data_IF_717387097511
#
_entry.id   IF_717387097511
#
_cell.length_a   1.000
_cell.length_b   1.000
_cell.length_c   1.000
_cell.angle_alpha   90.00
_cell.angle_beta   90.00
_cell.angle_gamma   90.00
#
_symmetry.space_group_name_H-M   'P 1'
#
loop_
_entity.id
_entity.type
_entity.pdbx_description
1 polymer ?
#
# COMPACT_ATOMS: atom_id res chain seq x y z
N UNK A 1 9.80 -8.74 -16.91
CA UNK A 1 10.64 -8.24 -17.83
C UNK A 1 12.00 -8.70 -17.71
N UNK A 2 12.98 -8.85 -16.89
CA UNK A 2 14.12 -9.57 -16.32
C UNK A 2 13.95 -11.14 -16.79
N UNK A 3 12.98 -11.88 -16.74
CA UNK A 3 13.51 -13.49 -16.21
C UNK A 3 13.58 -13.37 -14.97
N UNK A 4 13.15 -13.06 -14.33
CA UNK A 4 13.96 -12.85 -12.40
C UNK A 4 14.93 -12.98 -12.33
N UNK A 5 16.18 -12.33 -13.13
CA UNK A 5 17.36 -11.90 -12.88
C UNK A 5 17.67 -10.82 -12.14
N UNK A 6 16.52 -10.23 -11.92
CA UNK A 6 16.61 -9.28 -11.34
C UNK A 6 15.36 -8.54 -10.42
N UNK A 7 14.97 -8.11 -9.31
CA UNK A 7 13.68 -8.28 -8.26
C UNK A 7 13.98 -6.91 -7.65
N UNK A 8 12.42 -6.27 -7.65
CA UNK A 8 12.17 -4.94 -6.60
C UNK A 8 11.41 -5.55 -5.15
N UNK A 9 11.55 -7.02 -4.94
CA UNK A 9 10.26 -7.47 -4.25
C UNK A 9 10.38 -6.91 -2.76
N UNK A 10 11.37 -6.62 -2.19
CA UNK A 10 11.65 -5.90 -0.78
C UNK A 10 11.50 -4.47 -0.78
N UNK A 11 10.80 -3.37 -2.11
CA UNK A 11 10.42 -2.74 -1.62
C UNK A 11 9.13 -2.29 -1.28
N UNK A 12 8.69 -1.99 -0.40
CA UNK A 12 7.39 -1.33 0.30
C UNK A 12 7.43 0.10 0.32
N UNK A 13 5.88 0.36 -0.42
CA UNK A 13 5.88 1.90 -0.62
C UNK A 13 4.54 2.45 0.67
N UNK A 14 4.39 3.18 1.54
CA UNK A 14 3.19 3.69 2.54
C UNK A 14 3.14 4.71 2.15
N UNK A 15 1.60 5.18 2.38
CA UNK A 15 1.10 6.41 2.17
C UNK A 15 -0.17 6.24 3.01
N UNK A 16 -0.25 7.89 3.61
CA UNK A 16 -2.12 7.94 4.00
C UNK A 16 -2.65 7.99 2.70
N UNK A 17 -3.89 8.19 3.14
CA UNK A 17 -4.81 7.43 2.11
C UNK A 17 -6.45 7.76 2.52
N UNK A 18 -7.49 7.79 2.30
CA UNK A 18 -8.94 6.98 2.06
C UNK A 18 -9.23 9.29 2.88
N UNK A 19 -10.46 9.76 3.11
CA UNK A 19 -10.75 10.78 3.48
C UNK A 19 -10.41 11.17 5.27
N UNK A 20 -10.74 12.40 5.57
CA UNK A 20 -10.12 12.99 6.82
C UNK A 20 -11.10 13.95 7.65
N UNK A 21 -12.71 13.92 6.37
CA UNK A 21 -14.00 15.34 7.10
C UNK A 21 -12.92 16.31 6.43
N UNK A 22 -12.18 17.04 6.16
CA UNK A 22 -11.29 18.33 5.83
C UNK A 22 -9.84 18.46 4.86
N UNK A 23 -9.98 17.21 3.94
CA UNK A 23 -8.81 17.20 3.46
C UNK A 23 -8.68 17.39 1.87
N UNK A 24 -9.97 17.95 1.30
CA UNK A 24 -10.40 18.42 0.12
C UNK A 24 -10.21 17.62 -0.92
N UNK A 25 -9.52 17.70 -2.16
CA UNK A 25 -8.81 17.13 -3.47
C UNK A 25 -7.63 16.36 -3.39
N UNK A 26 -7.17 16.94 -2.20
CA UNK A 26 -5.62 16.55 -2.67
C UNK A 26 -5.01 15.46 -0.95
N UNK A 27 -6.14 15.47 -0.37
CA UNK A 27 -5.41 15.22 0.80
C UNK A 27 -6.88 14.27 1.39
N UNK A 28 -7.78 13.52 0.29
CA UNK A 28 -8.78 12.80 0.73
C UNK A 28 -8.94 11.20 -0.30
N UNK A 29 -7.98 11.32 -1.06
CA UNK A 29 -8.10 9.93 -2.56
C UNK A 29 -7.82 9.03 -1.57
N UNK A 30 -8.82 8.19 -2.64
CA UNK A 30 -8.27 6.59 -2.32
C UNK A 30 -8.14 6.10 -3.79
N UNK A 31 -6.19 5.51 -4.06
CA UNK A 31 -5.82 5.85 -5.49
C UNK A 31 -5.84 3.84 -5.92
N UNK A 32 -6.21 2.99 -4.87
CA UNK A 32 -6.21 1.45 -5.31
C UNK A 32 -6.87 0.96 -6.35
N UNK A 33 -7.65 1.62 -6.64
CA UNK A 33 -8.07 0.95 -8.03
C UNK A 33 -7.07 0.97 -9.23
N UNK A 34 -6.01 2.12 -9.10
CA UNK A 34 -5.66 2.52 -10.63
C UNK A 34 -4.14 2.03 -10.31
N UNK A 35 -3.84 1.13 -8.83
CA UNK A 35 -2.71 -0.15 -9.04
C UNK A 35 -3.38 -0.87 -9.27
N UNK A 36 -4.55 -1.62 -8.65
CA UNK A 36 -5.29 -3.03 -8.82
C UNK A 36 -5.06 -3.43 -10.17
N UNK A 37 -5.10 -2.10 -11.40
CA UNK A 37 -5.01 -2.68 -12.48
C UNK A 37 -3.61 -2.89 -13.17
N UNK A 38 -2.96 -2.80 -12.18
CA UNK A 38 -1.36 -2.86 -12.64
C UNK A 38 -0.86 -5.11 -12.04
N UNK A 39 -0.20 -5.76 -12.94
CA UNK A 39 -0.19 -6.73 -12.36
C UNK A 39 1.40 -6.70 -12.23
N UNK A 40 1.92 -7.37 -10.76
CA UNK A 40 3.21 -7.22 -10.26
C UNK A 40 3.48 -6.40 -8.77
N UNK A 41 2.05 -6.16 -8.68
CA UNK A 41 2.34 -5.23 -7.21
C UNK A 41 1.18 -6.29 -6.54
N UNK A 42 1.44 -5.79 -4.85
CA UNK A 42 -0.19 -5.80 -3.76
C UNK A 42 0.03 -4.81 -3.26
N UNK A 43 -1.35 -4.57 -2.83
CA UNK A 43 -1.74 -3.44 -2.25
C UNK A 43 -2.66 -4.19 -1.31
N UNK A 44 -2.37 -3.46 0.12
CA UNK A 44 -2.83 -3.54 1.51
C UNK A 44 -3.43 -2.13 1.63
N UNK A 45 -4.38 -2.32 2.33
CA UNK A 45 -5.01 -0.93 3.46
C UNK A 45 -5.28 -1.93 4.86
N UNK A 46 -4.83 -1.53 5.82
CA UNK A 46 -6.06 -2.04 7.42
C UNK A 46 -6.74 -1.21 7.69
N UNK A 47 -7.11 -2.42 8.69
CA UNK A 47 -8.81 -1.60 9.47
C UNK A 47 -8.45 -1.34 10.85
N UNK A 48 -7.46 -1.42 11.89
CA UNK A 48 -6.65 -0.75 12.69
C UNK A 48 -5.61 -1.46 13.16
N UNK A 49 -5.24 -1.05 14.56
CA UNK A 49 -3.43 -0.52 14.64
C UNK A 49 -2.82 -2.41 14.73
N UNK A 50 -3.73 -3.58 15.66
CA UNK A 50 -3.18 -4.62 15.45
C UNK A 50 -3.05 -4.92 13.90
N UNK A 51 -3.85 -4.76 12.78
CA UNK A 51 -3.92 -5.27 11.66
C UNK A 51 -2.59 -4.56 11.13
N UNK A 52 -2.45 -3.51 11.12
CA UNK A 52 -1.64 -2.41 10.71
C UNK A 52 0.00 -2.54 11.08
N UNK A 53 0.11 -3.36 12.33
CA UNK A 53 1.78 -3.49 12.36
C UNK A 53 1.94 -5.07 11.44
N UNK A 54 0.98 -6.22 12.17
CA UNK A 54 1.20 -6.98 11.47
C UNK A 54 1.28 -7.40 9.70
N UNK A 55 0.33 -6.09 9.16
CA UNK A 55 0.23 -6.77 7.82
C UNK A 55 1.65 -5.79 7.39
N UNK A 56 1.79 -4.70 7.62
CA UNK A 56 2.54 -3.90 7.62
C UNK A 56 4.23 -4.05 7.25
N UNK A 57 4.58 -5.02 8.73
CA UNK A 57 5.64 -6.07 8.98
C UNK A 57 5.72 -7.29 7.70
N UNK A 58 4.66 -7.91 7.30
CA UNK A 58 4.81 -8.90 6.17
C UNK A 58 4.65 -7.88 4.93
N UNK A 59 4.38 -7.01 4.75
CA UNK A 59 4.92 -6.61 3.65
C UNK A 59 6.57 -6.08 3.29
N UNK A 60 6.84 -5.69 4.52
CA UNK A 60 8.29 -5.42 4.35
C UNK A 60 9.53 -6.44 4.05
N UNK A 61 8.59 -8.03 4.72
CA UNK A 61 9.05 -9.60 4.59
C UNK A 61 9.18 -9.65 3.05
N UNK A 62 7.81 -9.37 2.44
CA UNK A 62 7.73 -9.91 1.29
C UNK A 62 8.33 -9.92 0.15
N UNK A 63 8.54 -10.88 -0.70
CA UNK A 63 9.42 -10.82 -1.93
C UNK A 63 8.70 -10.27 -3.30
N UNK A 64 7.88 -9.41 -3.29
CA UNK A 64 7.08 -8.92 -3.89
C UNK A 64 6.78 -7.09 -3.48
N UNK A 65 6.75 -6.09 -4.81
CA UNK A 65 6.26 -4.63 -4.34
C UNK A 65 5.29 -5.10 -3.62
N UNK A 66 5.37 -3.75 -2.95
CA UNK A 66 3.96 -3.54 -1.60
C UNK A 66 3.64 -1.71 -2.27
N UNK A 67 2.44 -2.04 -2.15
CA UNK A 67 1.95 -0.69 -1.61
C UNK A 67 0.74 -0.61 -0.11
N UNK A 68 1.09 -0.19 0.70
CA UNK A 68 0.37 0.23 1.82
C UNK A 68 -0.25 1.30 2.00
N UNK A 69 -1.29 1.34 2.11
CA UNK A 69 -2.31 2.56 2.20
C UNK A 69 -2.65 2.72 3.91
N UNK A 70 -2.37 3.51 4.66
CA UNK A 70 -2.76 3.55 5.56
C UNK A 70 -3.68 4.96 5.44
N UNK A 71 -5.06 4.45 6.26
CA UNK A 71 -6.42 5.15 6.31
C UNK A 71 -5.92 6.42 7.80
N UNK A 72 -5.86 7.65 7.21
CA UNK A 72 -5.25 8.69 7.89
C UNK A 72 -6.39 8.98 9.29
N UNK A 73 -7.60 8.67 9.04
CA UNK A 73 -8.91 8.96 10.13
C UNK A 73 -8.45 8.34 10.93
N UNK A 74 -8.04 6.89 10.89
CA UNK A 74 -7.74 5.51 11.63
C UNK A 74 -7.04 5.61 12.48
#
# INVERSE_FOLDING_TARGET
RSGNMYDCGKLTIRSPWGCVGHGSLYHSQSPEAFFAHCPGIKIVVPRGPVQAKGLLLSCIEDKNPCIFFEPKIL
#
